data_IF_902845531348
#
_entry.id   IF_902845531348
#
_cell.length_a   1.000
_cell.length_b   1.000
_cell.length_c   1.000
_cell.angle_alpha   90.00
_cell.angle_beta   90.00
_cell.angle_gamma   90.00
#
_symmetry.space_group_name_H-M   'P 1'
#
loop_
_entity.id
_entity.type
_entity.pdbx_description
1 polymer ?
#
# COMPACT_ATOMS: atom_id res chain seq x y z
N UNK A 1 55.00 7.57 29.20
CA UNK A 1 53.85 6.28 29.53
C UNK A 1 52.39 6.76 29.84
N UNK A 2 51.69 7.23 30.12
CA UNK A 2 50.38 7.66 30.07
C UNK A 2 49.89 7.54 29.29
N UNK A 3 50.20 8.26 27.84
CA UNK A 3 49.14 7.66 26.66
C UNK A 3 49.15 5.91 26.55
N UNK A 4 50.31 5.18 26.49
CA UNK A 4 49.91 4.20 26.07
C UNK A 4 49.26 3.45 27.29
N UNK A 5 48.89 3.57 28.20
CA UNK A 5 47.65 2.90 29.49
C UNK A 5 46.40 3.82 28.71
N UNK A 6 46.54 4.63 28.17
CA UNK A 6 44.76 4.99 27.45
C UNK A 6 44.49 4.18 26.75
N UNK A 7 45.38 3.90 25.58
CA UNK A 7 45.15 3.26 24.52
C UNK A 7 44.90 1.97 24.35
N UNK A 8 45.62 1.28 25.52
CA UNK A 8 45.45 -0.20 26.30
C UNK A 8 43.87 -0.37 26.81
N UNK A 9 43.56 0.50 27.43
CA UNK A 9 42.44 0.80 27.86
C UNK A 9 41.08 0.65 27.00
N UNK A 10 41.48 1.51 25.80
CA UNK A 10 40.20 1.85 25.10
C UNK A 10 40.22 0.47 24.22
N UNK A 11 41.18 -0.09 23.73
CA UNK A 11 41.32 -1.41 22.88
C UNK A 11 40.44 -2.06 23.98
N UNK A 12 40.78 -2.58 25.34
CA UNK A 12 39.95 -3.45 26.02
C UNK A 12 38.16 -3.10 26.08
N UNK A 13 38.11 -2.06 26.21
CA UNK A 13 37.36 -1.73 26.36
C UNK A 13 35.80 -1.78 24.92
N UNK A 14 36.63 -1.59 23.43
CA UNK A 14 35.84 -1.98 22.14
C UNK A 14 36.08 -3.05 22.36
N UNK A 15 36.97 -4.23 22.71
CA UNK A 15 36.82 -5.90 22.64
C UNK A 15 35.42 -6.22 23.59
N UNK A 16 35.30 -5.87 24.71
CA UNK A 16 34.24 -6.27 25.67
C UNK A 16 32.70 -5.68 24.94
N UNK A 17 32.52 -4.75 24.65
CA UNK A 17 31.53 -4.21 23.81
C UNK A 17 31.76 -5.10 22.96
N UNK A 18 32.59 -5.55 21.66
CA UNK A 18 31.86 -6.29 20.87
C UNK A 18 31.48 -8.12 21.02
N UNK A 19 32.42 -8.36 22.11
CA UNK A 19 31.59 -9.48 22.83
C UNK A 19 30.73 -9.26 23.41
N UNK A 20 30.06 -8.16 24.11
CA UNK A 20 28.40 -8.30 24.95
C UNK A 20 27.42 -8.26 23.38
N UNK A 21 27.94 -7.55 22.25
CA UNK A 21 27.08 -7.15 21.54
C UNK A 21 26.62 -8.88 20.61
N UNK A 22 28.22 -9.34 20.74
CA UNK A 22 27.72 -11.14 19.60
C UNK A 22 26.92 -12.15 20.42
N UNK A 23 27.31 -11.82 22.12
CA UNK A 23 26.54 -12.78 22.76
C UNK A 23 25.36 -12.40 22.61
N UNK A 24 24.37 -11.24 23.04
CA UNK A 24 23.40 -10.47 22.86
C UNK A 24 22.73 -11.06 21.70
N UNK A 25 23.06 -10.85 20.73
CA UNK A 25 23.01 -11.53 19.75
C UNK A 25 22.47 -12.94 19.33
N UNK A 26 23.75 -13.77 20.07
CA UNK A 26 23.41 -15.46 20.11
C UNK A 26 22.37 -15.15 21.16
N UNK A 27 22.15 -14.56 22.19
CA UNK A 27 20.82 -15.02 23.33
C UNK A 27 19.73 -14.94 22.51
N UNK A 28 19.53 -13.32 21.96
CA UNK A 28 18.62 -13.70 20.77
C UNK A 28 17.88 -15.22 19.69
N UNK A 29 18.77 -15.32 19.43
CA UNK A 29 18.73 -16.29 18.30
C UNK A 29 18.29 -17.97 18.74
N UNK A 30 19.45 -18.23 20.12
CA UNK A 30 18.55 -19.32 21.05
C UNK A 30 17.48 -19.27 21.73
N UNK A 31 16.68 -18.03 21.83
CA UNK A 31 15.46 -17.97 22.46
C UNK A 31 14.61 -18.21 20.92
N UNK A 32 14.43 -17.56 20.07
CA UNK A 32 13.69 -17.85 18.82
C UNK A 32 12.90 -19.43 18.65
N UNK A 33 13.87 -20.56 18.94
CA UNK A 33 13.79 -22.20 18.30
C UNK A 33 12.29 -22.39 20.01
N UNK A 34 12.50 -21.29 21.12
CA UNK A 34 11.62 -21.97 21.67
C UNK A 34 9.71 -21.18 21.91
N UNK A 35 9.62 -20.29 20.86
CA UNK A 35 8.50 -18.98 21.07
C UNK A 35 7.57 -19.41 19.96
N UNK A 36 7.71 -20.52 19.12
CA UNK A 36 6.95 -21.16 18.15
C UNK A 36 6.54 -22.68 18.82
N UNK A 37 4.92 -22.31 19.23
CA UNK A 37 4.02 -24.11 19.73
C UNK A 37 3.58 -24.47 18.45
N UNK A 38 3.38 -23.69 17.07
CA UNK A 38 2.15 -24.23 15.63
C UNK A 38 3.41 -23.97 14.35
N UNK A 39 2.91 -24.89 14.01
CA UNK A 39 3.28 -24.57 12.41
C UNK A 39 2.98 -23.25 11.61
N UNK A 40 1.57 -22.39 12.27
CA UNK A 40 1.34 -21.11 11.16
C UNK A 40 2.38 -20.24 11.96
N UNK A 41 3.02 -20.12 13.13
CA UNK A 41 3.70 -19.40 14.08
C UNK A 41 5.02 -19.44 13.57
N UNK A 42 5.41 -20.32 13.29
CA UNK A 42 6.79 -21.13 13.08
C UNK A 42 7.22 -19.86 11.53
N UNK A 43 6.14 -20.68 10.65
CA UNK A 43 6.63 -19.97 9.32
C UNK A 43 6.18 -18.86 8.94
N UNK A 44 5.51 -18.06 9.84
CA UNK A 44 5.48 -16.50 10.06
C UNK A 44 6.73 -15.93 10.32
N UNK A 45 7.71 -16.31 10.68
CA UNK A 45 9.07 -16.11 10.85
C UNK A 45 9.93 -16.48 9.54
N UNK A 46 10.72 -15.50 8.90
CA UNK A 46 10.97 -15.58 7.62
C UNK A 46 12.31 -16.48 7.22
N UNK A 47 12.74 -16.11 8.36
CA UNK A 47 14.34 -17.25 8.42
C UNK A 47 13.79 -18.91 9.23
N UNK A 48 12.82 -19.39 9.17
CA UNK A 48 12.27 -20.96 9.78
C UNK A 48 11.51 -21.61 8.71
N UNK A 49 11.34 -22.38 8.88
CA UNK A 49 10.68 -23.63 8.29
C UNK A 49 10.30 -24.78 9.19
N UNK A 50 9.25 -25.64 8.82
CA UNK A 50 8.57 -26.51 10.01
C UNK A 50 8.68 -27.74 9.58
N UNK A 51 9.19 -28.43 10.60
CA UNK A 51 9.75 -29.92 9.77
C UNK A 51 8.46 -30.88 10.04
N UNK A 52 8.12 -31.69 8.79
CA UNK A 52 7.06 -32.14 8.58
C UNK A 52 7.59 -33.76 9.29
N UNK A 53 8.38 -34.27 8.94
CA UNK A 53 9.12 -35.51 9.06
C UNK A 53 10.36 -35.32 9.80
N UNK A 54 10.05 -35.09 11.37
CA UNK A 54 10.76 -35.30 12.33
C UNK A 54 11.70 -36.89 12.46
N UNK A 55 11.37 -37.87 12.27
CA UNK A 55 12.15 -39.26 12.24
C UNK A 55 13.32 -38.92 11.74
N UNK A 56 13.35 -38.35 10.54
CA UNK A 56 14.59 -38.39 10.03
C UNK A 56 15.83 -37.21 10.18
N UNK A 57 15.79 -37.34 10.91
CA UNK A 57 16.28 -35.54 11.79
C UNK A 57 16.45 -35.62 13.20
N UNK A 58 16.04 -36.84 14.04
CA UNK A 58 16.37 -36.95 15.40
C UNK A 58 18.13 -36.92 16.07
N UNK A 59 18.82 -36.93 15.52
CA UNK A 59 20.16 -36.65 15.57
C UNK A 59 20.81 -35.76 15.50
N UNK A 60 19.83 -34.73 14.61
CA UNK A 60 20.81 -33.02 14.09
C UNK A 60 20.42 -32.51 15.74
N UNK A 61 21.24 -31.28 16.30
CA UNK A 61 21.00 -31.00 17.40
C UNK A 61 20.05 -29.77 17.58
N UNK A 62 19.42 -29.73 16.43
CA UNK A 62 18.36 -28.29 16.13
C UNK A 62 16.77 -29.17 16.75
N UNK A 63 17.06 -30.75 16.31
CA UNK A 63 15.59 -30.97 16.35
C UNK A 63 15.92 -32.79 17.71
N UNK A 64 17.37 -32.42 17.92
CA UNK A 64 17.79 -33.74 18.99
C UNK A 64 16.34 -33.47 20.41
N UNK A 65 15.72 -33.03 20.68
CA UNK A 65 14.86 -32.96 21.86
C UNK A 65 13.31 -33.36 21.02
N UNK A 66 13.28 -33.45 19.86
CA UNK A 66 11.95 -33.91 18.93
C UNK A 66 10.95 -32.95 19.47
N UNK A 67 11.18 -31.91 20.56
CA UNK A 67 10.17 -30.81 20.38
C UNK A 67 9.88 -29.24 19.40
N UNK A 68 10.20 -29.28 19.03
CA UNK A 68 11.22 -28.23 17.69
C UNK A 68 10.96 -28.79 16.39
N UNK A 69 9.73 -29.04 16.00
CA UNK A 69 9.14 -28.49 14.78
C UNK A 69 9.83 -27.67 13.75
N UNK A 70 9.65 -26.41 14.18
CA UNK A 70 10.53 -25.37 13.45
C UNK A 70 11.66 -25.29 13.60
N UNK A 71 12.57 -24.81 12.42
CA UNK A 71 13.99 -24.98 12.44
C UNK A 71 14.24 -23.56 11.71
N UNK A 72 15.47 -23.08 11.44
CA UNK A 72 15.97 -22.07 10.71
C UNK A 72 16.25 -22.65 9.41
N UNK A 73 16.17 -21.68 7.87
CA UNK A 73 16.47 -22.61 6.96
C UNK A 73 17.88 -22.72 6.37
N UNK A 74 18.54 -21.48 7.30
CA UNK A 74 20.24 -21.41 6.88
C UNK A 74 20.77 -22.48 7.94
N UNK A 75 20.22 -23.19 8.51
CA UNK A 75 20.51 -24.28 9.48
C UNK A 75 21.73 -25.12 9.22
N UNK A 76 22.54 -25.63 9.97
CA UNK A 76 23.69 -26.54 9.51
C UNK A 76 23.03 -27.97 9.09
N UNK A 77 22.04 -28.29 9.56
CA UNK A 77 21.52 -29.36 9.56
C UNK A 77 20.72 -29.59 7.76
N UNK A 78 21.23 -30.34 6.80
CA UNK A 78 20.37 -30.54 5.77
C UNK A 78 19.30 -31.32 5.40
N UNK A 79 18.46 -30.53 5.25
CA UNK A 79 17.05 -30.79 5.51
C UNK A 79 16.49 -31.46 3.99
N UNK A 80 16.00 -32.25 3.38
CA UNK A 80 15.24 -33.23 2.60
C UNK A 80 14.01 -31.77 2.56
N UNK A 81 13.98 -31.36 1.18
CA UNK A 81 13.13 -29.79 0.82
C UNK A 81 11.66 -30.89 0.95
N UNK A 82 11.69 -31.68 1.00
CA UNK A 82 10.31 -32.95 1.14
C UNK A 82 9.41 -32.79 2.45
N UNK A 83 10.63 -32.83 3.24
CA UNK A 83 10.20 -32.90 4.85
C UNK A 83 10.13 -31.87 5.50
N UNK A 84 9.76 -30.61 5.38
CA UNK A 84 10.05 -29.12 5.93
C UNK A 84 8.20 -28.50 5.15
N UNK A 85 7.47 -28.26 5.89
CA UNK A 85 6.36 -27.08 5.43
C UNK A 85 6.80 -25.70 4.92
N UNK A 86 7.10 -25.64 3.84
CA UNK A 86 7.74 -24.23 3.24
C UNK A 86 6.73 -23.71 2.03
N UNK A 87 5.93 -22.60 2.89
CA UNK A 87 4.26 -22.78 1.93
C UNK A 87 5.08 -21.51 0.44
N UNK A 88 4.61 -22.05 -0.35
CA UNK A 88 5.19 -21.33 -1.93
C UNK A 88 4.00 -20.05 -2.24
N UNK A 89 4.62 -18.74 -2.07
CA UNK A 89 3.75 -17.74 -2.25
C UNK A 89 2.74 -17.66 -3.67
N UNK A 90 1.72 -17.39 -3.53
CA UNK A 90 0.81 -17.53 -4.70
C UNK A 90 -0.47 -16.43 -4.41
N UNK A 91 -0.44 -16.23 -6.41
CA UNK A 91 -1.09 -14.76 -6.47
C UNK A 91 -2.16 -15.80 -7.24
N UNK A 92 -3.45 -15.50 -6.84
CA UNK A 92 -4.64 -15.94 -7.12
C UNK A 92 -5.96 -14.79 -8.23
N UNK A 93 -5.92 -14.73 -9.05
CA UNK A 93 -6.45 -13.69 -9.27
C UNK A 93 -7.74 -13.98 -10.55
N UNK A 94 -8.94 -13.44 -10.14
CA UNK A 94 -10.70 -14.05 -10.63
C UNK A 94 -11.45 -12.70 -11.05
N UNK A 95 -12.30 -13.31 -12.05
CA UNK A 95 -12.96 -12.05 -12.20
C UNK A 95 -12.74 -11.08 -13.47
N UNK A 96 -13.69 -10.46 -13.73
CA UNK A 96 -13.45 -9.49 -14.37
C UNK A 96 -14.69 -8.08 -14.35
N UNK A 97 -14.63 -6.81 -13.73
CA UNK A 97 -16.01 -5.99 -13.24
C UNK A 97 -15.49 -4.53 -14.10
N UNK A 98 -16.69 -4.23 -14.08
CA UNK A 98 -16.85 -2.85 -14.64
C UNK A 98 -17.29 -2.08 -13.39
N UNK A 99 -16.23 -0.95 -13.56
CA UNK A 99 -16.36 0.22 -12.27
C UNK A 99 -16.10 1.43 -13.00
N UNK A 100 -17.60 2.49 -13.13
CA UNK A 100 -17.60 3.58 -13.38
C UNK A 100 -17.05 3.79 -14.43
N UNK A 101 -17.27 3.03 -15.44
CA UNK A 101 -16.97 3.56 -16.81
C UNK A 101 -15.05 2.72 -17.17
N UNK A 102 -14.68 1.67 -16.19
CA UNK A 102 -13.37 1.49 -16.26
C UNK A 102 -13.49 0.00 -16.15
N UNK A 103 -13.36 -1.22 -17.38
CA UNK A 103 -13.23 -2.55 -16.89
C UNK A 103 -11.51 -2.61 -16.28
N UNK A 104 -11.44 -3.55 -15.18
CA UNK A 104 -10.79 -3.74 -14.23
C UNK A 104 -10.65 -4.99 -14.42
N UNK A 105 -9.49 -6.06 -14.84
CA UNK A 105 -9.30 -7.32 -14.46
C UNK A 105 -7.61 -7.13 -14.06
N UNK A 106 -8.00 -8.40 -13.34
CA UNK A 106 -9.16 -8.74 -12.14
C UNK A 106 -9.80 -7.52 -11.67
N UNK A 107 -10.74 -8.31 -11.50
CA UNK A 107 -12.00 -7.85 -10.51
C UNK A 107 -11.25 -7.71 -8.72
N UNK A 108 -10.84 -9.05 -8.50
CA UNK A 108 -10.25 -9.21 -7.18
C UNK A 108 -8.95 -10.18 -7.36
N UNK A 109 -8.07 -9.95 -6.28
CA UNK A 109 -7.17 -10.66 -6.10
C UNK A 109 -6.85 -11.52 -4.64
N UNK A 110 -6.26 -12.53 -4.69
CA UNK A 110 -6.24 -13.36 -2.69
C UNK A 110 -4.84 -13.30 -3.27
N UNK A 111 -3.81 -12.70 -2.28
CA UNK A 111 -2.45 -12.98 -1.80
C UNK A 111 -2.26 -13.93 -0.86
N UNK A 112 -1.68 -15.38 -1.33
CA UNK A 112 -0.92 -16.01 -0.20
C UNK A 112 0.55 -15.61 -0.02
N UNK A 113 0.56 -14.67 0.81
CA UNK A 113 1.90 -14.11 1.05
C UNK A 113 2.63 -14.91 2.04
N UNK A 114 4.07 -14.74 1.81
CA UNK A 114 4.93 -15.27 2.74
C UNK A 114 5.89 -14.26 2.95
N UNK A 115 6.43 -14.04 4.61
CA UNK A 115 7.67 -13.37 5.26
C UNK A 115 8.68 -13.23 3.97
N UNK A 116 9.67 -12.25 3.51
CA UNK A 116 10.48 -11.96 3.01
C UNK A 116 9.90 -12.41 1.44
N UNK A 117 9.18 -12.71 1.04
CA UNK A 117 8.74 -13.34 -0.45
C UNK A 117 8.63 -11.59 -1.00
N UNK A 118 8.68 -11.24 -2.26
CA UNK A 118 7.95 -10.38 -2.77
C UNK A 118 7.14 -10.93 -3.65
N UNK A 119 5.92 -10.35 -3.93
CA UNK A 119 4.83 -11.05 -4.82
C UNK A 119 4.46 -9.78 -5.84
N UNK A 120 4.36 -10.26 -6.98
CA UNK A 120 3.33 -9.43 -7.80
C UNK A 120 2.33 -9.88 -8.84
N UNK A 121 1.25 -8.46 -8.70
CA UNK A 121 0.58 -8.90 -9.68
C UNK A 121 0.11 -8.23 -10.78
N UNK A 122 -0.51 -8.27 -11.74
CA UNK A 122 -0.85 -6.87 -12.56
C UNK A 122 -2.45 -7.26 -12.14
N UNK A 123 -2.70 -5.87 -12.63
CA UNK A 123 -4.27 -4.96 -12.73
C UNK A 123 -4.01 -4.22 -14.07
N UNK A 124 -4.99 -4.49 -14.80
CA UNK A 124 -4.86 -4.11 -16.38
C UNK A 124 -6.38 -3.10 -15.82
N UNK A 125 -6.70 -2.24 -16.08
CA UNK A 125 -7.37 -1.11 -16.26
C UNK A 125 -7.56 -0.27 -17.38
N UNK A 126 -9.16 -0.61 -18.41
CA UNK A 126 -8.84 -0.20 -19.82
C UNK A 126 -10.57 0.77 -19.28
N UNK A 127 -10.21 1.94 -19.46
CA UNK A 127 -11.54 3.00 -19.93
C UNK A 127 -12.33 2.21 -20.85
N UNK A 128 -13.93 2.15 -20.68
CA UNK A 128 -14.56 2.44 -21.77
C UNK A 128 -15.06 3.45 -22.74
N UNK A 129 -14.85 3.14 -23.89
CA UNK A 129 -15.66 4.35 -24.58
C UNK A 129 -16.45 5.11 -23.68
N UNK A 130 -16.32 6.70 -23.19
CA UNK A 130 -17.73 7.25 -23.01
C UNK A 130 -18.76 7.49 -23.93
N UNK A 131 -19.43 7.02 -23.90
CA UNK A 131 -20.75 7.27 -24.84
C UNK A 131 -22.06 9.09 -24.38
N UNK A 132 -21.43 9.15 -23.27
CA UNK A 132 -22.04 10.23 -22.29
C UNK A 132 -20.94 11.37 -22.10
N UNK A 133 -21.12 12.47 -22.63
CA UNK A 133 -20.44 13.59 -21.87
C UNK A 133 -21.46 14.47 -21.06
N UNK A 134 -21.48 14.81 -19.62
CA UNK A 134 -21.99 15.66 -18.92
C UNK A 134 -21.16 16.98 -18.28
N UNK A 135 -21.23 18.13 -19.25
CA UNK A 135 -20.21 19.43 -18.86
C UNK A 135 -21.37 20.42 -17.54
N UNK A 136 -20.29 20.19 -16.73
CA UNK A 136 -21.08 21.69 -15.82
C UNK A 136 -20.41 23.44 -15.96
N UNK A 137 -20.82 24.28 -16.33
CA UNK A 137 -20.18 25.26 -16.32
C UNK A 137 -20.64 26.06 -15.12
N UNK A 138 -19.53 26.69 -13.86
CA UNK A 138 -19.74 26.81 -12.67
C UNK A 138 -19.64 28.37 -12.69
N UNK A 139 -20.18 29.72 -12.92
CA UNK A 139 -20.07 31.12 -13.57
C UNK A 139 -19.72 31.89 -12.05
N UNK A 140 -19.11 32.18 -11.91
CA UNK A 140 -18.80 33.48 -10.87
C UNK A 140 -19.46 34.54 -10.90
N UNK A 141 -20.79 35.04 -10.48
CA UNK A 141 -21.65 35.87 -10.49
C UNK A 141 -20.36 37.66 -10.09
N UNK A 142 -19.68 37.74 -9.91
CA UNK A 142 -18.52 39.17 -9.18
C UNK A 142 -18.31 39.69 -10.34
N UNK A 143 -18.16 39.08 -11.76
CA UNK A 143 -18.25 39.89 -13.23
C UNK A 143 -19.22 40.08 -13.76
N UNK A 144 -19.28 41.76 -14.40
CA UNK A 144 -20.34 41.69 -15.60
C UNK A 144 -20.30 40.30 -16.23
N UNK A 145 -21.69 39.67 -15.89
CA UNK A 145 -22.11 38.58 -16.47
C UNK A 145 -22.87 38.26 -17.66
N UNK A 146 -23.35 39.67 -18.05
CA UNK A 146 -23.69 39.88 -19.26
C UNK A 146 -22.75 39.49 -20.50
N UNK A 147 -21.89 39.85 -20.51
CA UNK A 147 -20.56 39.46 -21.34
C UNK A 147 -20.20 38.27 -22.30
N UNK A 148 -19.92 37.66 -20.53
CA UNK A 148 -19.57 36.12 -20.79
C UNK A 148 -20.69 35.28 -20.89
N UNK A 149 -21.96 35.31 -20.76
CA UNK A 149 -23.47 34.48 -20.92
C UNK A 149 -23.26 34.56 -22.32
N UNK A 150 -23.43 35.99 -23.30
CA UNK A 150 -23.49 35.93 -24.56
C UNK A 150 -22.17 35.36 -25.11
N UNK A 151 -20.81 35.32 -24.77
CA UNK A 151 -19.49 34.84 -25.42
C UNK A 151 -20.23 33.10 -25.22
N UNK A 152 -20.61 32.83 -24.21
CA UNK A 152 -21.20 31.26 -23.73
C UNK A 152 -21.95 30.62 -24.70
N UNK A 153 -23.26 31.33 -24.63
CA UNK A 153 -24.41 31.33 -26.11
C UNK A 153 -23.79 31.39 -27.06
N UNK A 154 -22.78 32.34 -27.80
CA UNK A 154 -22.46 31.99 -28.90
C UNK A 154 -21.36 30.68 -29.45
N UNK A 155 -20.79 30.29 -28.31
CA UNK A 155 -19.94 29.34 -28.59
C UNK A 155 -19.95 27.99 -28.09
N UNK A 156 -21.24 27.79 -28.09
CA UNK A 156 -21.95 26.52 -26.93
C UNK A 156 -22.38 25.64 -28.31
N UNK A 157 -23.33 26.45 -28.81
CA UNK A 157 -23.52 26.05 -30.31
C UNK A 157 -22.33 25.18 -31.23
N UNK A 158 -20.92 25.50 -31.17
CA UNK A 158 -20.29 25.43 -32.17
C UNK A 158 -19.34 23.84 -30.97
N UNK A 159 -19.30 24.27 -29.87
CA UNK A 159 -19.01 23.14 -28.78
C UNK A 159 -19.66 21.80 -28.63
N UNK A 160 -20.91 22.21 -28.64
CA UNK A 160 -21.75 20.71 -28.76
C UNK A 160 -21.70 20.18 -29.88
N UNK A 161 -21.68 20.72 -31.44
CA UNK A 161 -21.37 20.34 -32.60
C UNK A 161 -20.34 19.40 -32.65
N UNK A 162 -19.17 19.88 -32.18
CA UNK A 162 -17.75 19.79 -32.14
C UNK A 162 -18.00 18.16 -31.14
N UNK A 163 -18.02 18.08 -29.54
CA UNK A 163 -18.06 17.27 -29.00
C UNK A 163 -19.14 15.99 -29.58
N UNK A 164 -20.29 16.55 -30.18
CA UNK A 164 -21.34 15.43 -30.62
C UNK A 164 -20.80 14.52 -31.38
N UNK A 165 -19.14 14.57 -32.09
CA UNK A 165 -18.28 13.95 -32.98
C UNK A 165 -18.02 12.79 -32.70
N UNK A 166 -17.56 13.01 -30.83
CA UNK A 166 -17.01 12.01 -30.34
C UNK A 166 -18.21 11.38 -29.61
N UNK A 167 -19.44 11.84 -28.49
CA UNK A 167 -19.55 11.55 -27.71
C UNK A 167 -21.22 11.20 -28.71
N UNK A 168 -21.92 10.27 -27.82
CA UNK A 168 -23.82 10.04 -28.79
C UNK A 168 -24.49 10.86 -27.78
N UNK A 169 -24.13 11.31 -26.76
CA UNK A 169 -24.79 12.02 -25.64
C UNK A 169 -24.07 13.52 -25.36
N UNK A 170 -24.26 14.55 -25.36
CA UNK A 170 -23.87 15.79 -25.06
C UNK A 170 -24.75 16.49 -23.69
N UNK A 171 -24.89 16.63 -22.57
CA UNK A 171 -25.31 17.49 -21.99
C UNK A 171 -24.20 18.61 -21.58
N UNK A 172 -25.00 19.72 -21.13
CA UNK A 172 -24.10 21.25 -20.69
C UNK A 172 -25.33 21.70 -20.14
N UNK A 173 -24.48 21.89 -18.03
CA UNK A 173 -25.18 22.70 -17.36
C UNK A 173 -24.50 23.92 -17.12
N UNK A 174 -25.22 24.83 -16.78
CA UNK A 174 -25.17 26.83 -16.67
C UNK A 174 -25.37 26.95 -15.39
N UNK A 175 -24.67 26.81 -14.17
CA UNK A 175 -25.06 27.33 -12.73
C UNK A 175 -23.97 28.70 -12.19
N UNK A 176 -24.62 29.43 -11.71
CA UNK A 176 -24.33 30.84 -11.19
C UNK A 176 -23.59 30.66 -9.90
N UNK A 177 -22.48 31.00 -9.46
CA UNK A 177 -22.88 30.85 -7.47
C UNK A 177 -22.22 32.83 -7.56
N UNK A 178 -22.76 33.00 -6.16
CA UNK A 178 -22.18 33.93 -5.64
C UNK A 178 -21.84 33.97 -4.06
N UNK A 179 -20.90 34.86 -3.84
CA UNK A 179 -20.46 34.94 -1.88
C UNK A 179 -21.94 34.95 -0.95
N UNK A 180 -21.28 34.36 0.15
CA UNK A 180 -22.40 33.74 0.76
C UNK A 180 -23.04 35.16 1.34
N UNK A 181 -24.31 35.33 1.30
CA UNK A 181 -25.67 36.44 1.38
C UNK A 181 -25.59 36.76 2.83
N UNK A 182 -24.27 37.56 3.20
CA UNK A 182 -24.02 37.85 4.79
C UNK A 182 -22.84 38.48 4.85
N UNK A 183 -23.21 39.87 5.51
CA UNK A 183 -22.17 40.78 6.11
C UNK A 183 -21.31 39.89 6.72
N UNK A 184 -19.85 40.82 5.72
CA UNK A 184 -19.25 42.00 5.20
C UNK A 184 -19.30 41.51 3.82
N UNK A 185 -19.43 40.41 3.34
CA UNK A 185 -19.80 39.82 1.75
C UNK A 185 -20.51 40.51 0.71
N UNK A 186 -22.05 40.85 1.38
CA UNK A 186 -22.55 41.90 0.60
C UNK A 186 -23.04 43.16 1.26
N UNK A 187 -23.16 44.12 0.75
CA UNK A 187 -23.59 45.79 1.38
C UNK A 187 -25.07 45.27 1.43
N UNK A 188 -25.57 46.04 2.51
CA UNK A 188 -26.83 46.23 3.49
C UNK A 188 -27.38 47.00 3.22
N UNK A 189 -28.97 47.36 2.31
CA UNK A 189 -29.29 48.45 1.88
C UNK A 189 -29.39 49.68 2.92
N UNK A 190 -28.46 50.65 2.76
CA UNK A 190 -28.34 51.69 4.13
C UNK A 190 -30.04 52.41 4.04
N UNK A 191 -30.40 52.25 5.79
CA UNK A 191 -31.60 52.34 6.13
C UNK A 191 -31.49 53.96 5.78
N UNK A 192 -31.86 54.49 4.61
CA UNK A 192 -32.08 56.03 4.52
C UNK A 192 -33.27 56.09 5.29
N UNK A 193 -32.88 57.07 6.71
CA UNK A 193 -33.79 57.48 7.18
C UNK A 193 -34.87 57.97 6.45
N UNK A 194 -36.37 57.67 6.63
CA UNK A 194 -37.53 58.26 5.96
C UNK A 194 -38.12 59.54 6.93
N UNK A 195 -37.21 60.53 6.87
CA UNK A 195 -37.76 61.78 6.96
C UNK A 195 -39.61 61.73 6.75
#
# INVERSE_FOLDING_TARGET
MRLVSAVLMSHRLVCFFLILQFTAVYTEFSSIQSLFEDCISCVSHPLCVWVLEMQHYLTSPLTKSGNHHCVLKESTTKFNSRHFYDPIPKVVSHGTMNYWGFDLNPSWTRLMAKPDAEMQFQILVKPEFATKLDIYFLIQQSMPTEGILTLISNKLNDIVTDLKGSFSQVKIGIGKFSDIPVYPFIELPSQSSAT
#
